data_IF_943108898946
#
_entry.id   IF_943108898946
#
_cell.length_a   1.000
_cell.length_b   1.000
_cell.length_c   1.000
_cell.angle_alpha   90.00
_cell.angle_beta   90.00
_cell.angle_gamma   90.00
#
_symmetry.space_group_name_H-M   'P 1'
#
loop_
_entity.id
_entity.type
_entity.pdbx_description
1 polymer ?
#
# COMPACT_ATOMS: atom_id res chain seq x y z
N UNK A 1 17.07 11.89 12.58
CA UNK A 1 16.02 13.16 13.12
C UNK A 1 15.20 13.58 11.97
N UNK A 2 13.86 13.01 12.04
CA UNK A 2 12.50 13.48 11.21
C UNK A 2 12.78 14.95 11.64
N UNK A 3 12.84 16.04 10.13
CA UNK A 3 12.19 17.24 10.68
C UNK A 3 11.28 17.77 9.79
N UNK A 4 9.90 17.96 10.51
CA UNK A 4 8.54 18.65 9.86
C UNK A 4 8.97 20.34 9.57
N UNK A 5 8.84 20.38 8.20
CA UNK A 5 8.89 21.73 8.02
C UNK A 5 7.98 21.98 7.59
N UNK A 6 6.49 22.97 8.32
CA UNK A 6 5.75 24.09 8.06
C UNK A 6 6.30 24.97 6.62
N UNK A 7 5.42 24.48 5.80
CA UNK A 7 5.92 25.59 4.85
C UNK A 7 4.54 26.67 4.83
N UNK A 8 4.47 27.91 5.16
CA UNK A 8 3.68 28.85 4.57
C UNK A 8 3.72 29.58 3.28
N UNK A 9 2.86 29.18 2.83
CA UNK A 9 2.25 29.87 1.22
C UNK A 9 1.84 31.31 1.50
N UNK A 10 2.62 31.53 1.12
CA UNK A 10 2.16 33.32 0.21
C UNK A 10 1.20 32.95 -0.32
N UNK A 11 0.21 33.62 -0.48
CA UNK A 11 -1.44 33.89 -1.60
C UNK A 11 -0.92 33.36 -2.97
N UNK A 12 0.24 33.79 -3.81
CA UNK A 12 0.83 33.31 -5.21
C UNK A 12 1.72 32.17 -5.76
N UNK A 13 1.89 31.46 -4.88
CA UNK A 13 2.85 30.25 -5.16
C UNK A 13 2.30 29.29 -5.23
N UNK A 14 2.18 28.55 -6.77
CA UNK A 14 1.42 27.28 -7.44
C UNK A 14 2.65 26.13 -6.45
N UNK A 15 2.04 24.85 -6.18
CA UNK A 15 2.56 24.50 -5.41
C UNK A 15 2.65 23.15 -6.82
N UNK A 16 4.39 23.74 -6.65
CA UNK A 16 4.97 22.82 -7.90
C UNK A 16 5.68 21.31 -7.19
N UNK A 17 4.37 20.70 -7.10
CA UNK A 17 4.43 18.87 -6.54
C UNK A 17 5.02 17.91 -7.86
N UNK A 18 5.89 17.70 -8.05
CA UNK A 18 5.55 16.43 -9.10
C UNK A 18 4.61 15.76 -9.40
N UNK A 19 3.48 15.76 -10.25
CA UNK A 19 2.32 15.19 -10.43
C UNK A 19 1.26 15.26 -9.73
N UNK A 20 0.78 16.53 -9.47
CA UNK A 20 0.04 17.25 -8.53
C UNK A 20 -1.52 17.38 -9.88
N UNK A 21 -2.35 16.03 -10.50
CA UNK A 21 -3.31 16.33 -10.87
C UNK A 21 -4.15 17.46 -10.20
N UNK A 22 -4.47 18.64 -11.09
CA UNK A 22 -5.72 19.24 -10.83
C UNK A 22 -6.82 18.93 -11.29
N UNK A 23 -7.65 18.49 -10.65
CA UNK A 23 -9.41 18.44 -11.09
C UNK A 23 -9.47 19.78 -11.90
N UNK A 24 -10.64 19.58 -13.29
CA UNK A 24 -10.94 20.66 -13.64
C UNK A 24 -11.88 21.71 -13.08
N UNK A 25 -11.36 22.95 -13.00
CA UNK A 25 -11.90 23.87 -12.08
C UNK A 25 -12.68 24.48 -12.36
N UNK A 26 -14.09 23.89 -11.36
CA UNK A 26 -15.08 24.78 -11.11
C UNK A 26 -14.32 26.22 -9.97
N UNK A 27 -15.06 27.00 -10.49
CA UNK A 27 -14.50 28.34 -9.14
C UNK A 27 -15.24 28.42 -8.04
N UNK A 28 -14.32 27.73 -7.09
CA UNK A 28 -14.90 27.51 -5.72
C UNK A 28 -13.67 28.50 -5.15
N UNK A 29 -14.63 28.98 -4.02
CA UNK A 29 -13.78 30.17 -3.24
C UNK A 29 -13.07 29.03 -2.32
N UNK A 30 -11.57 28.72 -2.73
CA UNK A 30 -11.23 28.12 -1.67
C UNK A 30 -10.58 28.87 -0.27
N UNK A 31 -11.19 28.42 0.62
CA UNK A 31 -10.35 28.71 1.83
C UNK A 31 -9.08 27.94 2.07
N UNK A 32 -8.08 28.59 2.41
CA UNK A 32 -7.16 28.08 2.68
C UNK A 32 -6.61 28.57 4.58
N UNK A 33 -6.85 27.27 5.17
CA UNK A 33 -6.89 27.56 6.70
C UNK A 33 -4.87 26.81 6.87
N UNK A 34 -4.68 28.32 7.02
CA UNK A 34 -2.80 27.88 7.92
C UNK A 34 -3.24 27.32 9.23
N UNK A 35 -2.74 26.07 9.15
CA UNK A 35 -2.65 25.44 10.82
C UNK A 35 -1.94 25.79 11.94
N UNK A 36 -2.01 26.77 12.97
CA UNK A 36 -0.92 27.11 13.82
C UNK A 36 -0.93 26.44 15.05
N UNK A 37 -1.19 25.39 14.84
CA UNK A 37 -1.35 24.68 16.29
C UNK A 37 -0.78 22.94 16.15
N UNK A 38 0.25 22.84 15.42
CA UNK A 38 0.52 21.81 15.68
C UNK A 38 2.39 21.84 15.62
N UNK A 39 2.98 21.58 17.31
CA UNK A 39 4.24 21.28 17.38
C UNK A 39 4.83 20.24 16.53
N UNK A 40 5.48 20.65 15.19
CA UNK A 40 6.34 20.22 14.35
C UNK A 40 7.03 18.72 14.96
N UNK A 41 7.62 19.09 16.21
CA UNK A 41 8.61 18.13 16.57
C UNK A 41 7.82 17.27 17.60
N UNK A 42 6.85 17.71 18.08
CA UNK A 42 5.53 16.15 18.85
C UNK A 42 5.09 15.58 16.95
N UNK A 43 4.29 15.84 16.18
CA UNK A 43 4.34 15.07 15.26
C UNK A 43 5.24 14.56 14.68
N UNK A 44 6.73 14.43 14.48
CA UNK A 44 7.89 14.49 14.26
C UNK A 44 7.85 13.18 14.75
N UNK A 45 8.02 13.06 16.44
CA UNK A 45 8.57 12.43 17.18
C UNK A 45 7.30 11.26 17.70
N UNK A 46 6.07 11.53 17.38
CA UNK A 46 4.86 10.69 16.98
C UNK A 46 4.74 9.70 16.17
N UNK A 47 5.12 10.17 14.89
CA UNK A 47 4.43 9.84 13.48
C UNK A 47 5.72 9.39 12.81
N UNK A 48 6.74 9.90 12.67
CA UNK A 48 8.09 9.90 11.90
C UNK A 48 8.66 8.55 12.97
N UNK A 49 8.45 7.69 13.08
CA UNK A 49 9.14 6.22 13.77
C UNK A 49 9.13 5.34 12.64
N UNK A 50 10.23 4.77 12.09
CA UNK A 50 10.47 3.81 11.57
C UNK A 50 10.95 2.46 12.13
N UNK A 51 10.05 1.51 12.03
CA UNK A 51 10.36 0.33 12.41
C UNK A 51 11.29 -0.56 12.51
N UNK A 52 12.43 -0.97 13.72
CA UNK A 52 13.78 -1.14 13.29
C UNK A 52 14.83 -0.42 13.35
N UNK A 53 14.62 0.67 12.91
CA UNK A 53 15.56 1.53 13.44
C UNK A 53 15.91 2.61 14.41
N UNK A 54 16.72 3.44 14.57
CA UNK A 54 16.89 4.26 15.54
C UNK A 54 17.39 5.70 15.07
N UNK A 55 16.93 6.66 15.73
CA UNK A 55 17.54 7.67 15.34
C UNK A 55 18.79 7.92 15.70
N UNK A 56 19.30 8.59 14.28
CA UNK A 56 21.02 8.81 14.33
C UNK A 56 21.03 10.29 13.38
N UNK A 57 21.43 11.17 14.33
CA UNK A 57 21.73 12.55 13.70
C UNK A 57 22.21 12.52 12.29
N UNK A 58 23.61 11.45 11.93
CA UNK A 58 24.00 11.68 10.56
C UNK A 58 23.21 10.31 9.64
N UNK A 59 22.14 9.49 10.10
CA UNK A 59 21.36 8.52 9.58
C UNK A 59 20.58 9.63 8.65
N UNK A 60 19.45 8.90 7.74
CA UNK A 60 18.59 9.61 6.30
C UNK A 60 17.58 10.37 7.11
N UNK A 61 17.63 11.59 6.27
CA UNK A 61 16.59 12.90 7.07
C UNK A 61 15.78 12.98 6.12
N UNK A 62 14.43 12.34 6.95
CA UNK A 62 13.07 12.43 6.64
C UNK A 62 12.40 13.67 6.93
N UNK A 63 12.04 14.56 5.73
CA UNK A 63 10.94 15.18 5.94
C UNK A 63 9.63 15.13 5.03
N UNK A 64 8.93 15.95 6.34
CA UNK A 64 7.12 15.89 6.01
C UNK A 64 6.91 17.34 5.57
N UNK A 65 6.25 17.69 4.76
CA UNK A 65 6.06 18.65 4.16
C UNK A 65 4.33 18.91 4.03
N UNK A 66 3.49 19.70 5.14
CA UNK A 66 1.99 19.91 4.85
C UNK A 66 1.82 21.43 4.29
N UNK A 67 0.87 20.93 3.39
CA UNK A 67 0.71 21.99 2.52
C UNK A 67 -0.65 22.39 2.69
N UNK A 68 -0.79 22.79 3.82
CA UNK A 68 -2.44 23.18 5.11
C UNK A 68 -3.66 22.24 4.82
N UNK A 69 -4.77 22.76 5.30
CA UNK A 69 -5.82 22.28 4.85
C UNK A 69 -6.91 23.38 4.14
N UNK A 70 -7.19 22.95 3.09
CA UNK A 70 -8.29 23.07 1.98
C UNK A 70 -10.08 22.96 1.68
N UNK A 71 -10.53 23.62 1.93
CA UNK A 71 -11.79 23.20 1.80
C UNK A 71 -12.83 24.10 1.13
N UNK A 72 -14.06 23.92 0.93
CA UNK A 72 -15.32 24.38 0.02
C UNK A 72 -15.98 24.81 0.95
N UNK A 73 -16.71 25.98 1.36
CA UNK A 73 -17.80 26.31 2.43
C UNK A 73 -18.67 25.24 2.45
N UNK A 74 -19.03 24.48 4.06
CA UNK A 74 -19.85 23.39 3.98
C UNK A 74 -21.44 23.89 3.99
N UNK A 75 -22.18 23.35 2.93
CA UNK A 75 -22.78 23.02 3.27
C UNK A 75 -23.90 22.13 3.78
N UNK A 76 -25.05 22.28 4.21
CA UNK A 76 -26.33 21.56 4.79
C UNK A 76 -27.17 20.73 3.86
N UNK A 77 -27.04 19.21 4.49
CA UNK A 77 -27.60 18.52 3.44
C UNK A 77 -28.46 18.00 3.89
N UNK A 78 -29.87 18.00 3.78
CA UNK A 78 -31.09 17.56 4.60
C UNK A 78 -32.15 16.02 3.68
N UNK A 79 -32.29 15.25 4.90
CA UNK A 79 -32.97 14.04 4.55
C UNK A 79 -33.91 14.00 5.29
N UNK A 80 -35.25 13.50 4.43
CA UNK A 80 -36.74 13.24 5.43
C UNK A 80 -37.27 11.46 5.13
N UNK A 81 -37.34 10.91 6.33
CA UNK A 81 -37.87 9.73 6.67
C UNK A 81 -38.79 9.91 7.32
N UNK A 82 -39.35 8.77 6.61
CA UNK A 82 -41.07 8.51 7.53
C UNK A 82 -40.61 7.47 8.39
N UNK A 83 -40.90 8.36 9.73
CA UNK A 83 -41.07 6.82 10.60
C UNK A 83 -42.07 6.61 10.96
N UNK A 84 -42.71 5.39 10.94
CA UNK A 84 -43.95 4.29 11.58
C UNK A 84 -44.04 4.02 12.54
N UNK A 85 -44.54 4.58 13.64
CA UNK A 85 -45.01 4.30 15.26
C UNK A 85 -45.22 2.88 14.69
N UNK A 86 -45.03 1.58 15.71
CA UNK A 86 -44.68 0.56 15.90
C UNK A 86 -46.40 -0.46 15.88
N UNK A 87 -46.89 0.75 17.17
CA UNK A 87 -48.21 -0.23 17.76
C UNK A 87 -49.20 1.18 17.30
N UNK A 88 -49.31 2.41 17.12
CA UNK A 88 -50.36 3.11 16.56
C UNK A 88 -50.30 3.20 14.93
N UNK A 89 -49.57 2.82 13.92
CA UNK A 89 -49.17 2.86 12.54
C UNK A 89 -49.19 4.50 12.21
N UNK A 90 -49.08 4.92 12.87
CA UNK A 90 -48.93 6.70 12.66
C UNK A 90 -47.78 7.03 12.13
N UNK A 91 -47.91 8.03 11.12
CA UNK A 91 -46.38 8.13 10.14
C UNK A 91 -46.04 9.51 10.77
N UNK A 92 -45.02 9.71 10.87
CA UNK A 92 -44.15 11.14 11.31
C UNK A 92 -43.35 10.90 10.40
N UNK A 93 -42.93 12.28 10.07
CA UNK A 93 -41.80 12.90 9.17
C UNK A 93 -40.52 13.24 9.88
N UNK A 94 -39.86 13.06 10.14
CA UNK A 94 -38.67 13.11 10.43
C UNK A 94 -37.11 13.94 9.71
N UNK A 95 -36.98 14.62 9.90
CA UNK A 95 -35.66 15.46 9.11
C UNK A 95 -34.19 15.49 9.79
N UNK A 96 -33.81 14.72 9.04
CA UNK A 96 -31.96 14.60 9.78
C UNK A 96 -31.34 15.92 8.48
N UNK A 97 -30.40 16.46 9.42
CA UNK A 97 -29.84 16.97 8.49
C UNK A 97 -27.92 16.90 8.85
N UNK A 98 -27.17 17.02 7.74
CA UNK A 98 -25.60 17.33 8.26
C UNK A 98 -24.78 18.09 7.45
N UNK A 99 -23.47 18.49 7.84
CA UNK A 99 -22.04 19.08 7.09
C UNK A 99 -22.33 18.02 6.31
N UNK A 100 -21.81 18.88 4.88
CA UNK A 100 -21.39 18.30 3.82
C UNK A 100 -20.28 19.24 2.84
N UNK A 101 -18.79 18.75 2.71
CA UNK A 101 -17.97 19.64 1.87
C UNK A 101 -16.91 18.56 1.55
N UNK A 102 -16.35 19.09 0.13
CA UNK A 102 -14.73 19.07 -0.04
C UNK A 102 -13.70 19.60 0.82
N UNK A 103 -12.65 18.21 1.03
CA UNK A 103 -11.58 19.05 1.41
C UNK A 103 -10.28 18.17 1.07
N UNK A 104 -9.19 18.67 1.67
CA UNK A 104 -8.15 18.36 0.82
C UNK A 104 -6.80 18.78 2.19
N UNK A 105 -6.36 17.73 2.81
CA UNK A 105 -4.91 17.92 3.57
C UNK A 105 -3.85 17.05 3.06
N UNK A 106 -3.03 17.35 1.81
CA UNK A 106 -2.13 17.06 1.41
C UNK A 106 -1.04 17.10 2.18
N UNK A 107 0.09 15.84 2.36
CA UNK A 107 1.50 16.12 2.46
C UNK A 107 2.54 15.34 1.42
N UNK A 108 3.83 15.87 1.56
CA UNK A 108 4.72 15.47 0.79
C UNK A 108 5.60 14.52 1.75
N UNK A 109 6.51 13.60 1.86
CA UNK A 109 7.07 12.91 2.35
C UNK A 109 8.17 12.70 1.43
N UNK A 110 9.82 13.04 2.01
CA UNK A 110 10.63 13.02 1.68
C UNK A 110 11.78 11.96 2.39
N UNK A 111 13.12 11.53 1.96
CA UNK A 111 13.67 10.82 2.43
C UNK A 111 14.88 11.37 1.98
N UNK A 112 16.09 11.60 2.64
CA UNK A 112 17.25 12.21 1.72
C UNK A 112 18.57 11.45 3.05
N UNK A 113 19.42 10.61 1.55
CA UNK A 113 20.35 10.33 2.61
C UNK A 113 21.53 11.47 2.62
N UNK A 114 22.39 10.93 3.95
CA UNK A 114 23.35 11.61 4.59
C UNK A 114 24.68 12.51 3.49
N UNK A 115 24.33 11.82 2.49
CA UNK A 115 25.74 12.02 1.03
C UNK A 115 24.82 13.11 0.28
N UNK A 116 23.42 13.42 0.46
CA UNK A 116 22.52 14.24 -0.26
C UNK A 116 21.82 13.86 -1.09
N UNK A 117 21.64 12.48 -1.49
CA UNK A 117 20.95 12.01 -2.23
C UNK A 117 19.46 11.58 -2.00
N UNK A 118 18.56 12.11 -2.82
CA UNK A 118 17.40 12.01 -2.51
C UNK A 118 16.63 10.56 -2.86
N UNK A 119 16.25 9.80 -1.67
CA UNK A 119 15.75 8.50 -1.41
C UNK A 119 14.35 8.42 -2.10
N UNK A 120 13.84 9.03 -1.67
CA UNK A 120 12.54 9.32 -2.66
C UNK A 120 11.85 10.77 -2.29
N UNK A 121 10.83 11.68 -2.65
CA UNK A 121 10.11 12.23 -2.52
C UNK A 121 8.70 12.52 -3.03
N UNK A 122 7.91 11.84 -2.35
CA UNK A 122 6.49 11.57 -2.42
C UNK A 122 5.37 12.40 -2.23
N UNK A 123 3.81 12.58 -2.87
CA UNK A 123 2.79 12.73 -1.60
C UNK A 123 2.17 11.60 -2.20
N UNK A 124 1.47 10.90 -0.40
CA UNK A 124 1.03 9.86 -1.24
C UNK A 124 -0.81 9.50 -1.29
N UNK A 125 -0.49 9.05 -2.08
CA UNK A 125 -1.89 9.13 -3.42
C UNK A 125 -3.39 9.46 -2.37
N UNK A 126 -2.88 8.53 -1.47
CA UNK A 126 -4.20 8.30 -0.55
C UNK A 126 -4.99 9.51 -0.13
N UNK A 127 -4.20 10.40 0.10
CA UNK A 127 -4.20 11.95 0.83
C UNK A 127 -3.87 13.21 -0.46
N UNK A 128 -3.65 12.34 -1.52
CA UNK A 128 -3.08 14.03 -2.55
C UNK A 128 -4.69 14.46 -3.42
N UNK A 129 -5.70 13.62 -3.04
CA UNK A 129 -6.86 14.53 -3.80
C UNK A 129 -7.85 14.93 -3.07
N UNK A 130 -8.37 15.60 -3.43
CA UNK A 130 -10.16 16.00 -2.52
C UNK A 130 -11.12 14.69 -1.88
N UNK A 131 -11.18 14.95 -1.40
CA UNK A 131 -12.52 13.96 -0.29
C UNK A 131 -13.70 14.54 0.08
N UNK A 132 -14.59 14.33 0.17
CA UNK A 132 -16.24 14.42 0.61
C UNK A 132 -15.79 13.87 1.51
N UNK A 133 -15.88 15.21 2.73
CA UNK A 133 -16.50 14.96 4.34
C UNK A 133 -18.19 14.70 4.49
N UNK A 134 -19.23 14.28 4.86
CA UNK A 134 -20.31 14.05 5.73
C UNK A 134 -20.19 14.23 7.08
N UNK A 135 -20.87 14.92 7.75
CA UNK A 135 -20.59 14.68 9.20
C UNK A 135 -22.07 13.96 9.65
N UNK A 136 -22.38 13.41 10.91
CA UNK A 136 -23.09 12.62 11.01
C UNK A 136 -24.82 13.03 11.05
N UNK A 137 -25.63 12.54 10.62
CA UNK A 137 -27.07 13.19 10.80
C UNK A 137 -27.86 13.57 12.18
N UNK A 138 -27.82 14.38 11.95
CA UNK A 138 -28.73 15.11 13.36
C UNK A 138 -30.35 15.22 12.78
N UNK A 139 -30.86 14.87 13.86
CA UNK A 139 -32.37 15.12 13.82
C UNK A 139 -33.07 16.10 14.06
N UNK A 140 -32.36 17.12 13.35
CA UNK A 140 -32.80 18.50 13.15
C UNK A 140 -32.92 19.04 11.97
N UNK A 141 -33.37 19.99 11.94
CA UNK A 141 -33.80 20.94 10.29
C UNK A 141 -32.23 21.38 9.87
N UNK A 142 -31.31 21.68 11.12
CA UNK A 142 -30.06 22.18 10.72
C UNK A 142 -29.05 21.32 11.84
N UNK A 143 -27.99 21.37 11.44
CA UNK A 143 -26.94 20.50 12.08
C UNK A 143 -26.60 21.54 13.74
N UNK A 144 -26.48 21.12 15.09
CA UNK A 144 -26.54 22.24 15.71
C UNK A 144 -24.83 23.10 16.29
N UNK A 145 -24.09 22.40 15.34
CA UNK A 145 -22.48 23.28 15.68
C UNK A 145 -22.87 24.08 13.83
N UNK A 146 -22.26 25.57 14.18
CA UNK A 146 -22.24 26.27 12.92
C UNK A 146 -20.73 25.79 12.09
N UNK A 147 -20.98 26.33 10.56
CA UNK A 147 -19.85 25.12 9.96
C UNK A 147 -18.28 25.62 10.24
N UNK A 148 -18.11 26.95 10.22
CA UNK A 148 -16.47 27.17 10.77
C UNK A 148 -15.95 26.55 12.29
N UNK A 149 -16.80 26.32 13.41
CA UNK A 149 -16.48 25.01 14.60
C UNK A 149 -16.43 24.16 14.01
N UNK A 150 -17.38 23.49 12.82
CA UNK A 150 -17.47 22.33 12.72
C UNK A 150 -16.17 21.56 12.17
N UNK A 151 -15.74 22.69 10.57
CA UNK A 151 -14.66 22.75 9.84
C UNK A 151 -12.91 22.73 11.06
N UNK A 152 -13.01 23.79 12.08
CA UNK A 152 -11.75 23.73 12.79
C UNK A 152 -11.98 22.44 13.68
N UNK A 153 -12.90 22.00 14.24
CA UNK A 153 -12.72 20.72 14.55
C UNK A 153 -12.42 19.28 14.24
N UNK A 154 -12.92 19.49 12.87
CA UNK A 154 -12.15 18.31 12.09
C UNK A 154 -10.92 18.25 11.47
N UNK A 155 -10.64 19.53 11.59
CA UNK A 155 -9.06 19.67 10.91
C UNK A 155 -7.80 18.59 11.79
N UNK A 156 -7.95 18.44 13.23
CA UNK A 156 -6.82 18.01 13.85
C UNK A 156 -6.96 16.59 13.81
N UNK A 157 -8.42 16.06 13.69
CA UNK A 157 -8.25 14.87 13.22
C UNK A 157 -7.96 14.06 12.08
N UNK A 158 -8.30 15.43 10.90
CA UNK A 158 -7.66 14.79 9.35
C UNK A 158 -6.06 14.85 9.40
N UNK A 159 -5.43 15.92 10.13
CA UNK A 159 -4.20 15.88 10.16
C UNK A 159 -3.42 14.42 11.02
N UNK A 160 -4.12 14.11 12.17
CA UNK A 160 -3.70 12.55 12.54
C UNK A 160 -3.93 11.81 11.78
N UNK A 161 -4.87 11.28 10.94
CA UNK A 161 -5.27 10.31 10.14
C UNK A 161 -4.00 10.43 8.90
N UNK A 162 -3.62 11.52 8.21
CA UNK A 162 -2.80 11.66 7.26
C UNK A 162 -1.72 11.89 7.89
N UNK A 163 -1.09 11.84 9.27
CA UNK A 163 0.13 11.54 9.59
C UNK A 163 0.31 9.71 9.97
N UNK A 164 -0.92 9.10 10.16
CA UNK A 164 -0.38 8.25 10.23
C UNK A 164 -0.77 7.17 8.54
N UNK A 165 -1.16 8.22 7.70
CA UNK A 165 -0.85 7.75 6.24
C UNK A 165 0.55 8.01 6.74
N UNK A 166 1.34 8.99 6.40
CA UNK A 166 3.01 9.15 6.38
C UNK A 166 4.08 8.21 7.43
N UNK A 167 3.54 8.07 8.35
CA UNK A 167 3.95 6.77 9.19
C UNK A 167 4.07 5.75 8.58
N UNK A 168 2.86 5.09 8.19
CA UNK A 168 2.89 4.05 6.83
C UNK A 168 3.88 3.58 5.83
N UNK A 169 3.47 4.74 4.97
CA UNK A 169 4.24 5.08 4.16
C UNK A 169 6.28 5.27 4.36
N UNK A 170 6.21 5.65 5.35
CA UNK A 170 7.69 5.20 6.06
C UNK A 170 8.46 3.79 6.52
N UNK A 171 7.10 3.38 6.89
CA UNK A 171 7.14 2.18 8.12
C UNK A 171 7.71 0.68 6.59
N UNK A 172 6.57 1.02 5.26
CA UNK A 172 6.52 0.12 4.46
C UNK A 172 8.02 0.76 3.17
N UNK A 173 8.22 1.60 3.07
CA UNK A 173 9.93 2.01 2.25
C UNK A 173 10.67 1.32 3.18
N UNK A 174 11.10 1.93 4.58
CA UNK A 174 12.25 2.19 4.68
C UNK A 174 12.27 1.29 5.99
N UNK A 175 10.89 0.88 6.61
CA UNK A 175 11.00 0.16 7.79
C UNK A 175 11.34 -1.44 7.45
N UNK A 176 11.81 -2.14 8.76
CA UNK A 176 11.79 -3.65 8.80
C UNK A 176 10.80 -4.12 9.15
N UNK A 177 9.61 -3.58 8.55
CA UNK A 177 8.16 -4.52 9.05
C UNK A 177 8.52 -6.01 8.39
N UNK A 178 7.90 -7.02 9.89
CA UNK A 178 7.47 -8.23 9.54
C UNK A 178 6.15 -8.80 8.97
N UNK A 179 5.90 -8.49 7.83
CA UNK A 179 4.98 -8.69 6.91
C UNK A 179 4.93 -10.06 6.60
N UNK A 180 3.25 -10.52 7.49
CA UNK A 180 2.73 -11.95 6.78
C UNK A 180 2.01 -12.17 5.77
N UNK A 181 2.35 -12.51 4.75
CA UNK A 181 2.03 -12.80 3.34
C UNK A 181 1.15 -14.18 3.33
N UNK A 182 0.08 -14.58 2.92
CA UNK A 182 0.00 -15.67 2.35
C UNK A 182 0.28 -16.27 1.25
N UNK A 183 1.28 -16.92 1.49
CA UNK A 183 1.94 -17.46 -0.04
C UNK A 183 1.45 -18.82 -0.39
N UNK A 184 0.90 -18.91 -1.88
CA UNK A 184 0.08 -20.10 -2.47
C UNK A 184 1.21 -20.81 -3.15
N UNK A 185 2.00 -21.98 -2.42
CA UNK A 185 2.30 -22.58 -3.62
C UNK A 185 1.99 -23.76 -4.02
N UNK A 186 2.19 -23.87 -5.42
CA UNK A 186 0.78 -24.74 -6.57
C UNK A 186 1.69 -25.20 -6.53
N UNK A 187 1.13 -27.12 -6.90
CA UNK A 187 1.55 -28.30 -6.79
C UNK A 187 0.65 -29.17 -7.52
N UNK A 188 1.58 -29.99 -8.37
CA UNK A 188 0.50 -31.10 -8.99
C UNK A 188 -0.48 -32.22 -8.60
N UNK A 189 -1.84 -32.39 -8.77
CA UNK A 189 -2.10 -33.29 -7.18
C UNK A 189 -1.52 -34.70 -8.06
N UNK A 190 -0.77 -35.15 -7.24
CA UNK A 190 0.19 -36.78 -7.25
C UNK A 190 -0.56 -37.53 -7.78
N UNK A 191 -0.94 -38.18 -8.63
CA UNK A 191 -1.50 -39.79 -8.32
C UNK A 191 -0.64 -40.60 -9.05
N UNK A 192 -0.63 -41.32 -8.49
CA UNK A 192 0.41 -42.90 -8.58
C UNK A 192 1.65 -42.91 -8.78
N UNK A 193 2.37 -41.43 -7.94
CA UNK A 193 3.71 -41.09 -7.63
C UNK A 193 4.43 -40.53 -9.07
N UNK A 194 3.83 -40.15 -9.80
CA UNK A 194 4.56 -39.46 -11.11
C UNK A 194 4.95 -37.81 -10.69
N UNK A 195 4.46 -37.46 -9.85
CA UNK A 195 4.90 -35.66 -9.21
C UNK A 195 5.48 -36.30 -7.79
N UNK A 196 6.17 -36.87 -7.25
CA UNK A 196 6.93 -37.02 -5.79
C UNK A 196 7.85 -36.49 -5.62
N UNK A 197 8.68 -35.55 -6.80
CA UNK A 197 9.32 -34.81 -6.41
C UNK A 197 8.70 -33.32 -6.57
N UNK A 198 7.91 -32.94 -7.14
CA UNK A 198 7.34 -31.82 -7.62
C UNK A 198 6.42 -32.09 -6.01
N UNK A 199 6.17 -32.74 -5.03
CA UNK A 199 5.51 -33.06 -3.58
C UNK A 199 6.54 -32.84 -3.06
N UNK A 200 7.52 -33.48 -2.63
CA UNK A 200 9.02 -33.09 -1.93
C UNK A 200 9.14 -31.38 -2.22
N UNK A 201 9.52 -30.91 -3.11
CA UNK A 201 10.08 -29.99 -3.32
C UNK A 201 8.27 -28.76 -2.78
N UNK A 202 7.55 -29.07 -2.99
CA UNK A 202 6.35 -28.12 -2.28
C UNK A 202 6.59 -28.45 -0.63
N UNK A 203 7.25 -29.38 -0.21
CA UNK A 203 6.66 -29.72 1.12
C UNK A 203 8.13 -29.22 1.76
N UNK A 204 9.36 -28.88 1.40
CA UNK A 204 10.89 -28.31 1.57
C UNK A 204 10.36 -26.71 1.49
N UNK A 205 9.86 -26.36 0.40
CA UNK A 205 9.44 -24.88 0.49
C UNK A 205 8.70 -24.08 1.33
N UNK A 206 7.54 -24.68 1.58
CA UNK A 206 6.56 -25.01 2.81
C UNK A 206 7.26 -24.58 3.89
N UNK A 207 8.21 -25.73 4.39
CA UNK A 207 9.12 -25.77 5.45
C UNK A 207 9.66 -24.49 5.73
N UNK A 208 10.62 -24.04 4.63
CA UNK A 208 11.97 -23.32 4.43
C UNK A 208 10.78 -21.76 4.69
N UNK A 209 9.87 -21.86 4.42
CA UNK A 209 8.84 -20.30 4.20
C UNK A 209 8.82 -19.97 5.87
N UNK A 210 8.34 -21.65 6.11
CA UNK A 210 7.86 -21.15 8.11
C UNK A 210 8.89 -20.43 8.79
N UNK A 211 10.28 -21.32 8.63
CA UNK A 211 11.49 -21.05 8.71
C UNK A 211 12.46 -19.25 8.49
N UNK A 212 12.19 -18.54 8.02
CA UNK A 212 12.34 -17.70 7.03
C UNK A 212 13.50 -16.55 8.18
N UNK A 213 11.79 -16.72 9.18
CA UNK A 213 11.89 -15.54 9.96
C UNK A 213 12.91 -15.83 11.38
N UNK A 214 12.96 -17.05 11.54
CA UNK A 214 13.43 -18.17 13.15
C UNK A 214 14.44 -18.43 12.78
N UNK A 215 14.95 -19.67 11.55
CA UNK A 215 16.24 -20.14 10.89
C UNK A 215 16.58 -19.70 9.83
N UNK A 216 16.84 -18.60 9.20
CA UNK A 216 17.17 -17.97 8.01
C UNK A 216 17.80 -18.79 7.07
N UNK A 217 19.25 -19.36 7.82
CA UNK A 217 20.05 -20.02 7.00
C UNK A 217 19.69 -21.69 6.78
N UNK A 218 18.79 -22.38 7.42
CA UNK A 218 18.28 -23.73 7.29
C UNK A 218 17.10 -23.24 6.40
N UNK A 219 16.27 -22.33 6.04
CA UNK A 219 15.12 -22.06 5.98
C UNK A 219 15.39 -21.77 4.56
N UNK A 220 16.55 -20.92 4.14
CA UNK A 220 17.74 -20.71 2.20
C UNK A 220 17.98 -22.16 1.93
N UNK A 221 18.28 -22.97 2.94
CA UNK A 221 18.80 -24.50 2.46
C UNK A 221 17.57 -25.66 1.62
N UNK A 222 16.38 -25.23 2.53
CA UNK A 222 15.38 -26.10 2.29
C UNK A 222 14.40 -25.00 1.07
N UNK A 223 14.71 -24.03 1.42
CA UNK A 223 14.17 -24.01 -0.22
C UNK A 223 14.72 -23.96 -1.49
N UNK A 224 16.25 -23.59 -1.60
CA UNK A 224 17.26 -24.23 -2.42
C UNK A 224 17.08 -25.39 -2.85
N UNK A 225 17.11 -26.29 -2.31
CA UNK A 225 16.61 -27.95 -2.63
C UNK A 225 15.31 -27.51 -3.34
N UNK A 226 14.22 -27.15 -3.28
CA UNK A 226 13.07 -27.07 -3.66
C UNK A 226 13.07 -26.38 -4.98
N UNK A 227 13.90 -25.24 -5.04
CA UNK A 227 14.47 -24.73 -6.41
C UNK A 227 15.20 -25.62 -7.32
N UNK A 228 15.57 -25.97 -6.70
CA UNK A 228 16.42 -26.91 -7.75
C UNK A 228 15.36 -28.65 -8.44
N UNK A 229 14.96 -28.95 -7.42
CA UNK A 229 13.48 -30.07 -7.74
C UNK A 229 12.69 -29.38 -9.07
N UNK A 230 12.47 -28.18 -8.92
CA UNK A 230 11.83 -27.68 -10.18
C UNK A 230 12.02 -27.10 -11.18
N UNK A 231 13.75 -26.50 -11.06
CA UNK A 231 14.05 -26.63 -12.25
C UNK A 231 14.78 -27.90 -13.07
N UNK A 232 14.99 -28.81 -12.30
CA UNK A 232 15.17 -29.93 -12.58
C UNK A 232 13.51 -30.56 -13.70
N UNK A 233 12.41 -30.32 -13.26
CA UNK A 233 11.17 -30.55 -13.63
C UNK A 233 10.68 -29.42 -14.97
N UNK A 234 11.16 -28.34 -14.54
CA UNK A 234 11.33 -27.44 -15.88
C UNK A 234 12.35 -27.87 -17.06
N UNK A 235 13.34 -28.50 -17.36
CA UNK A 235 13.96 -29.36 -17.60
C UNK A 235 13.24 -30.21 -18.76
N UNK A 236 11.97 -31.16 -18.38
CA UNK A 236 11.34 -31.58 -18.80
C UNK A 236 10.40 -31.37 -19.78
N UNK A 237 9.61 -30.32 -19.61
CA UNK A 237 9.21 -29.56 -20.18
C UNK A 237 8.61 -29.16 -21.92
N UNK A 238 7.16 -29.39 -22.28
CA UNK A 238 6.87 -29.82 -23.23
C UNK A 238 5.71 -29.14 -23.51
N UNK A 239 5.62 -28.17 -24.14
CA UNK A 239 4.35 -26.99 -24.48
C UNK A 239 3.33 -27.89 -25.31
N UNK A 240 3.95 -28.67 -26.35
CA UNK A 240 3.25 -29.46 -27.33
C UNK A 240 2.39 -30.59 -27.09
N UNK A 241 2.85 -31.29 -26.50
CA UNK A 241 2.77 -32.58 -25.71
C UNK A 241 1.48 -32.40 -24.35
N UNK A 242 0.28 -32.63 -24.66
CA UNK A 242 -0.65 -32.40 -23.76
C UNK A 242 -0.34 -33.95 -22.91
N UNK A 243 0.42 -35.21 -23.06
CA UNK A 243 0.97 -35.84 -22.04
C UNK A 243 2.07 -36.24 -21.31
N UNK A 244 3.00 -35.38 -21.63
CA UNK A 244 4.14 -34.78 -21.09
C UNK A 244 3.86 -34.38 -19.42
N UNK A 245 4.62 -34.92 -18.75
CA UNK A 245 4.63 -34.96 -17.43
C UNK A 245 4.71 -33.46 -16.95
N UNK A 246 5.24 -32.25 -16.97
CA UNK A 246 5.36 -31.05 -17.14
C UNK A 246 4.95 -30.61 -18.73
N UNK A 247 3.89 -30.17 -18.66
CA UNK A 247 2.91 -30.07 -19.54
C UNK A 247 2.53 -28.41 -19.73
N UNK A 248 1.87 -28.05 -20.65
CA UNK A 248 1.42 -26.29 -20.61
C UNK A 248 0.72 -26.24 -19.31
N UNK A 249 -0.52 -27.17 -18.87
CA UNK A 249 -1.06 -26.93 -17.62
C UNK A 249 -0.07 -26.81 -15.98
N UNK A 250 0.91 -27.26 -15.76
CA UNK A 250 2.24 -27.84 -15.39
C UNK A 250 3.39 -26.46 -15.14
N UNK A 251 3.47 -26.16 -16.03
CA UNK A 251 4.74 -25.13 -16.29
C UNK A 251 4.37 -23.60 -15.60
N UNK A 252 3.36 -23.08 -16.14
CA UNK A 252 3.17 -21.71 -15.41
C UNK A 252 3.25 -21.99 -13.87
N UNK A 253 2.63 -22.96 -13.14
CA UNK A 253 2.89 -22.86 -11.29
C UNK A 253 4.21 -23.40 -11.46
N UNK A 254 5.36 -24.13 -11.85
CA UNK A 254 6.54 -23.99 -11.71
C UNK A 254 7.15 -22.93 -11.79
N UNK A 255 6.71 -22.13 -12.70
CA UNK A 255 7.53 -20.27 -13.09
C UNK A 255 7.09 -19.45 -11.64
N UNK A 256 5.73 -20.05 -11.16
CA UNK A 256 5.00 -19.22 -10.05
C UNK A 256 5.79 -19.44 -8.73
N UNK A 257 6.23 -20.98 -8.54
CA UNK A 257 6.78 -21.49 -7.32
C UNK A 257 8.24 -20.95 -7.41
N UNK A 258 9.06 -21.02 -8.60
CA UNK A 258 10.43 -20.28 -8.86
C UNK A 258 10.74 -18.54 -8.58
N UNK A 259 10.00 -18.11 -9.24
CA UNK A 259 9.88 -16.47 -8.95
C UNK A 259 9.71 -16.65 -7.55
N UNK A 260 8.57 -16.90 -6.78
CA UNK A 260 8.57 -16.61 -5.24
C UNK A 260 9.82 -17.15 -4.22
N UNK A 261 10.44 -18.53 -5.08
CA UNK A 261 11.46 -19.33 -4.05
C UNK A 261 12.45 -18.46 -4.22
N UNK A 262 13.34 -17.78 -5.52
CA UNK A 262 14.24 -17.14 -5.63
C UNK A 262 14.35 -16.21 -5.15
N UNK A 263 13.17 -15.35 -4.82
CA UNK A 263 13.07 -13.87 -4.76
C UNK A 263 13.09 -13.93 -2.98
N UNK A 264 12.48 -15.23 -2.61
CA UNK A 264 12.64 -15.08 -0.78
C UNK A 264 14.21 -15.31 -0.21
N UNK A 265 14.85 -16.26 -1.23
CA UNK A 265 16.20 -16.24 -1.04
C UNK A 265 17.33 -15.56 -1.73
N UNK A 266 16.65 -14.25 -1.94
CA UNK A 266 17.48 -13.12 -2.65
C UNK A 266 18.07 -13.27 -3.98
N UNK A 267 17.90 -14.72 -4.72
CA UNK A 267 18.48 -14.83 -5.89
C UNK A 267 17.86 -14.03 -6.92
N UNK A 268 17.64 -12.62 -6.90
CA UNK A 268 17.08 -11.94 -7.78
C UNK A 268 16.94 -12.16 -9.52
N UNK A 269 18.51 -12.21 -9.69
CA UNK A 269 18.83 -12.38 -11.11
C UNK A 269 18.05 -13.93 -11.53
N UNK A 270 18.13 -14.50 -10.95
CA UNK A 270 17.73 -15.76 -10.77
C UNK A 270 16.41 -16.04 -11.49
N UNK A 271 15.39 -15.15 -10.74
CA UNK A 271 13.90 -14.82 -10.78
C UNK A 271 14.00 -14.03 -11.80
N UNK A 272 14.22 -12.93 -12.42
CA UNK A 272 14.43 -12.64 -13.30
C UNK A 272 14.64 -13.29 -14.96
N UNK A 273 15.64 -14.25 -14.67
CA UNK A 273 15.82 -15.14 -15.54
C UNK A 273 14.80 -16.13 -15.88
N UNK A 274 14.25 -16.79 -15.18
CA UNK A 274 12.72 -17.40 -14.89
C UNK A 274 11.37 -16.80 -15.47
N UNK A 275 11.35 -15.30 -15.44
CA UNK A 275 10.57 -14.69 -15.74
C UNK A 275 10.75 -14.39 -16.95
N UNK A 276 11.92 -14.03 -17.51
CA UNK A 276 11.85 -13.63 -19.02
C UNK A 276 12.31 -15.50 -19.65
N UNK A 277 12.16 -16.34 -19.28
CA UNK A 277 11.66 -17.59 -19.57
C UNK A 277 10.72 -17.44 -20.45
N UNK A 278 9.69 -16.98 -19.27
CA UNK A 278 8.00 -16.81 -19.18
C UNK A 278 7.42 -16.20 -20.39
N UNK A 279 8.24 -15.38 -21.05
CA UNK A 279 7.90 -14.29 -22.13
C UNK A 279 8.06 -14.93 -23.59
N UNK A 280 8.75 -15.81 -23.34
CA UNK A 280 8.78 -16.61 -24.79
C UNK A 280 7.85 -18.10 -24.64
N UNK A 281 6.94 -18.13 -23.62
CA UNK A 281 5.92 -19.68 -23.78
C UNK A 281 4.57 -18.57 -24.13
N UNK A 282 4.12 -19.08 -24.97
CA UNK A 282 2.21 -19.14 -25.30
C UNK A 282 1.44 -19.58 -23.90
N UNK A 283 1.40 -18.86 -22.60
CA UNK A 283 0.94 -18.85 -21.68
C UNK A 283 -0.56 -18.45 -21.87
N UNK A 284 -2.00 -19.26 -21.06
CA UNK A 284 -3.69 -18.67 -21.00
C UNK A 284 -2.72 -16.91 -20.66
N UNK A 285 -4.34 -15.84 -20.71
CA UNK A 285 -3.62 -14.51 -20.41
C UNK A 285 -3.62 -14.41 -18.76
N UNK A 286 -4.52 -15.84 -18.27
CA UNK A 286 -4.47 -15.93 -16.71
C UNK A 286 -3.22 -15.97 -16.39
N UNK A 287 -2.61 -17.32 -16.78
CA UNK A 287 -1.03 -17.03 -16.04
C UNK A 287 -0.33 -16.14 -16.58
N UNK A 288 -0.48 -15.58 -17.28
CA UNK A 288 0.78 -14.61 -17.54
C UNK A 288 0.39 -13.45 -16.83
N UNK A 289 -1.17 -13.27 -16.01
CA UNK A 289 -1.33 -12.11 -15.55
C UNK A 289 -0.72 -12.25 -14.23
N UNK A 290 -1.17 -13.65 -13.61
CA UNK A 290 -0.36 -14.31 -12.15
C UNK A 290 1.04 -14.34 -12.23
N UNK A 291 1.90 -14.44 -13.47
CA UNK A 291 3.40 -14.36 -13.71
C UNK A 291 3.73 -12.66 -13.26
N UNK A 292 2.77 -11.99 -14.12
CA UNK A 292 3.59 -10.25 -13.74
C UNK A 292 3.06 -9.78 -12.40
N UNK A 293 2.14 -10.24 -11.50
CA UNK A 293 2.01 -10.23 -10.19
C UNK A 293 2.91 -10.98 -9.38
N UNK A 294 3.27 -11.98 -9.58
CA UNK A 294 4.72 -12.49 -8.52
C UNK A 294 5.91 -11.43 -9.23
N UNK A 295 6.28 -11.55 -10.28
CA UNK A 295 7.91 -10.53 -10.52
C UNK A 295 7.25 -9.36 -10.27
N UNK A 296 6.20 -8.16 -9.80
CA UNK A 296 5.93 -7.47 -9.19
C UNK A 296 6.57 -7.20 -7.67
N UNK A 297 6.26 -8.30 -6.81
CA UNK A 297 6.89 -8.97 -5.99
C UNK A 297 8.20 -9.14 -6.22
N UNK A 298 9.17 -10.10 -6.89
CA UNK A 298 10.26 -10.10 -6.84
C UNK A 298 10.70 -8.44 -6.83
N UNK A 299 10.45 -7.71 -8.04
CA UNK A 299 10.74 -6.26 -7.99
C UNK A 299 10.84 -5.72 -7.14
N UNK A 300 9.40 -5.40 -5.96
CA UNK A 300 9.39 -4.93 -4.43
C UNK A 300 10.46 -5.45 -3.53
N UNK A 301 11.06 -7.16 -3.25
CA UNK A 301 11.74 -7.52 -2.66
C UNK A 301 13.56 -7.19 -2.83
N UNK A 302 13.50 -7.01 -4.26
CA UNK A 302 14.69 -6.50 -4.89
C UNK A 302 14.92 -5.58 -4.57
N UNK A 303 13.97 -4.58 -4.76
CA UNK A 303 14.19 -2.86 -4.41
C UNK A 303 14.63 -2.82 -2.76
N UNK A 304 13.80 -3.40 -2.02
CA UNK A 304 13.91 -3.48 -0.30
C UNK A 304 15.23 -4.01 -0.09
N UNK A 305 16.12 -5.26 -0.96
CA UNK A 305 17.75 -5.57 -0.30
C UNK A 305 18.53 -4.46 -0.92
N UNK A 306 18.52 -4.19 -1.52
CA UNK A 306 19.54 -3.07 -2.26
C UNK A 306 19.20 -1.59 -2.00
N UNK A 307 18.34 -1.54 -1.20
CA UNK A 307 18.43 0.41 -0.36
C UNK A 307 19.21 0.39 1.15
#
# INVERSE_FOLDING_TARGET
MGKIIEKQFLENSKPSAPGSYYPPSKPYKRQVTHQKLFNADQLASTYCRIDGLNQDPNGVQIEVHLFGFENDDPVVKKKEYTQVDSKTKAKKTIIKSHWEFNYRHSMSLRAVHPNGTIIFDEVPSSIADYKLYASADETRSHPSTNANTFVENLQPKIVETNMGVINWMLNDKLGTTEQKRDVQIIFVKNKKGEYDDLENAMFDAKEGYNMLTSRPDEAKAKIASAIEAWEGALAEGDMDDKKARINKKVLPDLYKNLLLACALTEEFTRAEDHFNATLRLDFSRGDENDLKEFKLLVDDLKARHEM
#
